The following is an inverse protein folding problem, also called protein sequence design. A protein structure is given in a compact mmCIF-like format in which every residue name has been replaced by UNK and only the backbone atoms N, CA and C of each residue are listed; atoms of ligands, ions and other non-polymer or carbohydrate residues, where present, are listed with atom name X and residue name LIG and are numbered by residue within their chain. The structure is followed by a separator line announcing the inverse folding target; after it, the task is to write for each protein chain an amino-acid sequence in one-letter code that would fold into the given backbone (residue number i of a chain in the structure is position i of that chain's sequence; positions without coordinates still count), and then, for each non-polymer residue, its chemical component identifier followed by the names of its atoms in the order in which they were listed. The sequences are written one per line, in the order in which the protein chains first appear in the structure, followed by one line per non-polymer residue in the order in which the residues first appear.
data_IF_253028673832
#
_entry.id   IF_253028673832
#
_cell.length_a   1.000
_cell.length_b   1.000
_cell.length_c   1.000
_cell.angle_alpha   90.00
_cell.angle_beta   90.00
_cell.angle_gamma   90.00
#
_symmetry.space_group_name_H-M   'P 1'
#
loop_
_entity.id
_entity.type
_entity.pdbx_description
1 polymer ?
#
# COMPACT_ATOMS: atom_id res chain seq x y z
N UNK A 1 -5.54 8.31 -4.33
CA UNK A 1 -4.57 9.13 -3.50
C UNK A 1 -4.21 10.28 -4.71
N UNK A 2 -3.86 11.12 -3.42
CA UNK A 2 -3.46 12.44 -4.32
C UNK A 2 -1.92 12.67 -3.61
N UNK A 3 -1.34 13.35 -4.44
CA UNK A 3 -0.16 14.04 -4.05
C UNK A 3 -0.29 15.25 -3.47
N UNK A 4 0.23 14.75 -1.92
CA UNK A 4 0.14 16.07 -0.93
C UNK A 4 1.74 17.05 -0.74
N UNK A 5 1.70 17.96 -0.26
CA UNK A 5 2.82 18.68 0.35
C UNK A 5 3.74 17.31 1.13
N UNK A 6 2.94 17.21 2.09
CA UNK A 6 3.56 16.41 3.16
C UNK A 6 4.55 14.69 2.22
N UNK A 7 3.56 14.35 1.10
CA UNK A 7 4.25 13.32 0.66
C UNK A 7 5.89 14.08 -0.59
N UNK A 8 5.13 14.98 -1.06
CA UNK A 8 6.91 15.67 -1.64
C UNK A 8 8.24 15.90 -0.45
N UNK A 9 7.44 16.26 0.66
CA UNK A 9 8.54 16.64 1.40
C UNK A 9 9.40 15.38 1.78
N UNK A 10 9.11 14.30 1.55
CA UNK A 10 9.59 13.00 1.98
C UNK A 10 10.89 12.17 0.70
N UNK A 11 10.89 13.13 -0.04
CA UNK A 11 12.17 12.76 -1.43
C UNK A 11 13.09 13.76 -1.09
N UNK A 12 14.20 12.77 -1.81
CA UNK A 12 15.36 13.42 -1.20
C UNK A 12 16.01 14.77 -0.93
N UNK A 13 15.02 14.75 -2.43
CA UNK A 13 15.71 16.66 -2.95
C UNK A 13 15.34 17.67 -1.89
N UNK A 14 14.16 17.21 -0.90
CA UNK A 14 14.04 18.23 -0.01
C UNK A 14 14.03 17.35 1.71
N UNK A 15 15.36 16.39 1.95
CA UNK A 15 16.03 15.74 2.91
C UNK A 15 16.05 17.19 4.14
N UNK A 16 17.02 18.38 3.64
CA UNK A 16 17.42 19.70 4.30
C UNK A 16 15.74 20.75 4.09
N UNK A 17 15.16 20.56 3.86
CA UNK A 17 13.90 21.51 3.42
C UNK A 17 13.21 21.69 5.00
N UNK A 18 12.90 23.30 5.58
CA UNK A 18 12.33 23.70 6.27
C UNK A 18 10.95 23.85 6.49
N UNK A 19 10.12 23.84 7.46
CA UNK A 19 8.75 24.02 6.81
C UNK A 19 8.48 24.99 7.89
N UNK A 20 8.30 26.26 7.77
CA UNK A 20 8.44 27.27 8.66
C UNK A 20 7.31 27.87 9.10
N UNK A 21 6.21 27.34 8.24
CA UNK A 21 4.87 27.63 8.49
C UNK A 21 3.62 26.40 8.03
N UNK A 22 2.07 26.42 8.43
CA UNK A 22 1.26 25.81 7.73
C UNK A 22 1.41 24.21 8.40
N UNK A 23 2.48 23.66 8.91
CA UNK A 23 2.89 22.10 9.55
C UNK A 23 1.42 21.45 9.89
N UNK A 24 0.31 21.69 10.05
CA UNK A 24 -1.01 21.33 10.06
C UNK A 24 -1.60 21.37 8.35
N UNK A 25 -1.26 21.83 7.56
CA UNK A 25 -1.92 21.86 5.96
C UNK A 25 -0.75 20.82 5.16
N UNK A 26 0.27 20.22 5.10
CA UNK A 26 1.22 19.27 4.71
C UNK A 26 0.62 18.31 4.25
N UNK A 27 -0.92 18.10 4.05
CA UNK A 27 -2.54 17.61 3.66
C UNK A 27 -2.36 17.74 2.52
N UNK A 28 -2.25 19.20 2.28
CA UNK A 28 -3.02 20.16 0.97
C UNK A 28 -2.39 19.64 0.00
N UNK A 29 -3.25 19.34 -0.96
CA UNK A 29 -3.22 18.41 -2.21
C UNK A 29 -2.41 19.30 -3.48
N UNK A 30 -1.99 18.72 -4.06
CA UNK A 30 -0.88 19.74 -5.33
C UNK A 30 -1.44 18.63 -6.40
N UNK A 31 -1.54 19.80 -7.12
CA UNK A 31 -2.01 19.56 -8.74
C UNK A 31 -1.23 20.12 -9.78
N UNK A 32 -0.22 20.78 -9.61
CA UNK A 32 0.54 21.22 -10.39
C UNK A 32 1.67 22.00 -9.68
N UNK A 33 2.57 21.92 -10.05
CA UNK A 33 4.02 22.85 -9.80
C UNK A 33 4.23 24.39 -10.81
N UNK A 34 4.51 25.58 -10.41
CA UNK A 34 4.72 26.68 -10.72
C UNK A 34 5.79 27.19 -10.62
N UNK A 35 6.43 28.02 -11.00
CA UNK A 35 7.22 29.31 -10.16
C UNK A 35 6.54 30.28 -10.66
N UNK A 36 7.00 31.43 -9.10
CA UNK A 36 6.48 32.88 -9.53
C UNK A 36 7.36 33.79 -8.88
N UNK A 37 8.42 34.19 -10.23
CA UNK A 37 9.87 34.81 -10.18
C UNK A 37 9.91 36.26 -10.89
N UNK A 38 8.25 36.77 -11.67
CA UNK A 38 7.89 37.71 -12.19
C UNK A 38 7.61 38.84 -11.44
N UNK A 39 7.68 40.10 -11.96
CA UNK A 39 6.87 41.19 -10.64
C UNK A 39 5.64 41.14 -10.58
N UNK A 40 4.95 41.21 -9.37
CA UNK A 40 3.77 41.00 -8.58
C UNK A 40 2.87 42.06 -8.95
N UNK A 41 1.57 41.84 -9.75
CA UNK A 41 0.55 42.07 -10.32
C UNK A 41 -0.91 42.03 -9.44
N UNK A 42 -1.76 42.29 -9.39
CA UNK A 42 -2.71 42.02 -9.07
C UNK A 42 -3.70 41.30 -9.60
N UNK A 43 -3.39 41.71 -11.26
CA UNK A 43 -4.02 41.10 -12.30
C UNK A 43 -3.84 39.44 -12.96
N UNK A 44 -2.77 39.36 -12.00
CA UNK A 44 -2.34 37.69 -11.94
C UNK A 44 -3.67 36.71 -11.89
N UNK A 45 -4.86 37.32 -10.93
CA UNK A 45 -5.54 36.36 -10.74
C UNK A 45 -6.80 36.62 -11.62
N UNK A 46 -7.05 37.18 -12.05
CA UNK A 46 -8.09 37.80 -13.29
C UNK A 46 -7.79 36.98 -14.08
N UNK A 47 -6.49 36.97 -14.65
CA UNK A 47 -5.66 36.02 -15.97
C UNK A 47 -5.95 34.48 -16.24
N UNK A 48 -6.53 34.08 -15.03
CA UNK A 48 -6.84 32.86 -14.12
C UNK A 48 -5.60 31.61 -14.44
N UNK A 49 -4.33 32.46 -13.88
CA UNK A 49 -2.94 31.96 -14.17
C UNK A 49 -2.51 31.26 -12.39
N UNK A 50 -3.17 31.59 -11.71
CA UNK A 50 -3.32 30.86 -10.63
C UNK A 50 -4.61 29.81 -10.04
N UNK A 51 -4.13 28.40 -10.11
CA UNK A 51 -5.32 27.69 -10.08
C UNK A 51 -5.50 26.67 -8.50
N UNK A 52 -6.40 26.50 -8.42
CA UNK A 52 -6.79 25.47 -6.96
C UNK A 52 -5.56 24.23 -6.93
N UNK A 53 -4.43 24.24 -5.99
CA UNK A 53 -3.61 22.91 -6.01
C UNK A 53 -2.10 23.50 -6.30
N UNK A 54 -2.15 24.56 -7.31
CA UNK A 54 -0.92 24.95 -7.25
C UNK A 54 0.17 24.79 -6.53
N UNK A 55 1.32 24.43 -6.29
CA UNK A 55 2.06 24.88 -5.42
C UNK A 55 3.60 25.96 -6.40
N UNK A 56 3.54 26.59 -5.60
CA UNK A 56 4.58 27.49 -6.18
C UNK A 56 5.73 27.73 -5.80
N UNK A 57 7.08 27.81 -6.74
CA UNK A 57 8.12 27.69 -6.32
C UNK A 57 8.57 29.31 -6.49
N UNK A 58 9.22 30.01 -5.56
CA UNK A 58 9.88 31.51 -5.58
C UNK A 58 11.25 31.65 -4.82
N UNK A 59 11.90 32.60 -5.33
CA UNK A 59 13.24 33.05 -5.18
C UNK A 59 13.23 34.34 -4.18
N UNK A 60 11.66 34.96 -4.32
CA UNK A 60 11.31 35.80 -3.58
C UNK A 60 12.08 37.39 -4.13
N UNK A 61 12.45 37.27 -4.55
CA UNK A 61 13.20 38.53 -5.13
C UNK A 61 12.64 39.68 -5.47
N UNK A 62 11.40 39.55 -6.43
CA UNK A 62 10.49 40.19 -6.37
C UNK A 62 9.86 41.41 -5.69
N UNK A 63 9.88 40.81 -4.04
CA UNK A 63 9.25 41.24 -2.99
C UNK A 63 10.39 42.00 -2.12
N UNK A 64 12.16 41.86 -2.47
CA UNK A 64 13.03 42.62 -1.60
C UNK A 64 12.72 43.87 -1.53
N UNK A 65 12.42 44.39 -2.56
CA UNK A 65 12.19 46.39 -2.24
C UNK A 65 10.57 46.27 -1.80
N UNK A 66 9.83 45.68 -1.73
CA UNK A 66 8.66 45.68 -1.58
C UNK A 66 7.99 44.93 -0.78
N UNK A 67 8.72 44.51 0.48
CA UNK A 67 7.90 43.38 1.15
C UNK A 67 5.99 43.17 1.41
N UNK A 68 6.18 44.50 1.40
CA UNK A 68 4.14 44.56 2.18
C UNK A 68 3.58 44.21 0.95
N UNK A 69 3.94 43.56 -0.38
CA UNK A 69 3.23 43.13 -1.40
C UNK A 69 3.63 41.59 -1.43
N UNK A 70 4.28 40.97 -0.33
CA UNK A 70 4.25 39.89 -0.17
C UNK A 70 2.94 39.17 0.61
N UNK A 71 2.40 39.93 1.33
CA UNK A 71 0.96 39.76 2.16
C UNK A 71 0.18 39.55 1.40
N UNK A 72 0.18 40.59 0.28
CA UNK A 72 -1.45 40.41 -0.99
C UNK A 72 -0.74 39.31 -1.68
N UNK A 73 0.21 39.07 -1.92
CA UNK A 73 0.49 37.86 -2.71
C UNK A 73 0.25 36.29 -1.91
N UNK A 74 0.61 36.27 -0.85
CA UNK A 74 0.02 35.11 0.21
C UNK A 74 -1.32 35.27 0.65
N UNK A 75 -1.82 35.84 0.36
CA UNK A 75 -3.32 36.06 0.79
C UNK A 75 -4.36 35.79 -0.58
N UNK A 76 -3.48 36.01 -1.83
CA UNK A 76 -4.25 35.87 -3.18
C UNK A 76 -3.89 34.47 -3.57
N UNK A 77 -2.50 33.51 -3.07
CA UNK A 77 -2.23 32.58 -2.86
C UNK A 77 -3.44 31.56 -2.32
N UNK A 78 -3.73 32.13 -1.17
CA UNK A 78 -4.76 31.15 -0.21
C UNK A 78 -5.97 31.54 -1.22
N UNK A 79 -6.40 32.38 -1.36
CA UNK A 79 -7.45 32.45 -1.56
C UNK A 79 -8.05 31.70 -3.07
N UNK A 80 -6.77 31.52 -3.62
CA UNK A 80 -7.18 30.80 -4.96
C UNK A 80 -6.90 29.19 -4.37
N UNK A 81 -6.96 28.85 -3.12
CA UNK A 81 -6.57 27.74 -2.74
C UNK A 81 -5.36 26.85 -3.33
N UNK A 82 -4.21 27.39 -3.07
CA UNK A 82 -2.98 27.01 -3.56
C UNK A 82 -2.36 26.05 -2.49
N UNK A 83 -1.37 25.19 -2.90
CA UNK A 83 -1.31 23.88 -2.18
C UNK A 83 -0.10 24.64 -1.08
N UNK A 84 0.82 25.05 -1.55
CA UNK A 84 2.45 25.63 -0.60
C UNK A 84 2.76 26.84 -1.45
N UNK A 85 3.45 27.17 -0.78
CA UNK A 85 4.88 28.04 -1.37
C UNK A 85 6.03 27.81 -1.07
N UNK A 86 7.28 27.35 -2.13
CA UNK A 86 8.05 26.91 -1.49
C UNK A 86 8.99 27.60 -2.09
N UNK A 87 10.07 28.58 -0.98
CA UNK A 87 11.12 29.39 -1.29
C UNK A 87 12.25 28.62 -0.90
N UNK A 88 13.77 29.58 -1.60
CA UNK A 88 14.93 29.63 -1.45
C UNK A 88 15.33 30.57 -0.24
N UNK A 89 16.25 30.39 0.45
CA UNK A 89 16.93 30.88 1.58
C UNK A 89 17.49 32.45 1.46
N UNK A 90 17.25 32.74 -0.43
CA UNK A 90 18.02 33.84 -0.47
C UNK A 90 17.59 34.87 0.42
N UNK A 91 16.72 35.46 1.01
CA UNK A 91 15.64 36.42 1.61
C UNK A 91 15.01 36.20 2.74
N UNK A 92 15.58 35.45 3.86
CA UNK A 92 15.34 34.96 5.42
C UNK A 92 14.48 36.36 5.90
N UNK A 93 14.99 37.93 5.42
CA UNK A 93 14.41 38.70 6.52
C UNK A 93 13.23 39.23 5.79
N UNK A 94 12.37 38.57 4.68
CA UNK A 94 11.32 38.87 4.28
C UNK A 94 10.27 37.63 5.27
N UNK A 95 10.45 36.73 5.48
CA UNK A 95 9.92 35.86 6.42
C UNK A 95 9.54 36.41 7.92
N UNK A 96 9.34 37.51 8.03
CA UNK A 96 9.09 38.01 9.70
C UNK A 96 7.97 36.75 10.17
N UNK A 97 8.11 37.19 11.67
CA UNK A 97 6.55 36.42 12.46
C UNK A 97 5.41 36.97 11.89
N UNK A 98 5.38 37.58 11.51
CA UNK A 98 3.76 38.23 11.23
C UNK A 98 3.42 37.49 9.92
N UNK A 99 4.57 37.22 8.78
CA UNK A 99 4.32 36.38 8.16
C UNK A 99 3.97 34.94 7.94
N UNK A 100 5.06 34.59 9.06
CA UNK A 100 4.73 32.81 9.40
C UNK A 100 2.75 33.08 9.82
N UNK A 101 2.80 33.80 10.62
CA UNK A 101 1.12 33.83 11.39
C UNK A 101 0.17 33.91 10.59
N UNK A 102 0.34 34.96 9.59
CA UNK A 102 -0.65 35.08 8.73
C UNK A 102 -0.61 33.64 7.45
N UNK A 103 0.22 33.02 7.12
CA UNK A 103 0.72 32.17 6.63
C UNK A 103 -0.40 30.82 7.51
N UNK A 104 0.17 30.44 8.26
CA UNK A 104 -0.68 29.67 9.26
C UNK A 104 -2.38 30.38 9.42
N UNK A 105 -2.51 31.05 9.01
CA UNK A 105 -4.09 31.46 9.49
C UNK A 105 -4.57 31.18 8.06
N UNK A 106 -4.45 31.11 7.01
CA UNK A 106 -4.87 31.47 5.49
C UNK A 106 -4.64 29.73 5.00
N UNK A 107 -3.91 28.91 5.75
CA UNK A 107 -3.49 27.69 5.33
C UNK A 107 -2.69 27.17 4.72
N UNK A 108 -1.90 27.94 4.10
CA UNK A 108 -0.46 27.51 3.14
C UNK A 108 0.51 27.71 3.70
N UNK A 109 0.81 26.25 3.27
CA UNK A 109 2.48 26.36 4.41
C UNK A 109 3.61 27.05 3.49
N UNK A 110 4.35 27.03 4.06
CA UNK A 110 5.57 27.87 3.77
C UNK A 110 6.87 26.95 4.02
N UNK A 111 7.41 26.59 2.71
CA UNK A 111 8.87 26.01 2.95
C UNK A 111 9.93 26.32 2.24
N UNK A 112 10.91 26.65 3.05
CA UNK A 112 12.06 26.67 2.50
C UNK A 112 13.12 25.19 2.46
N UNK A 113 14.10 25.67 0.89
CA UNK A 113 14.76 24.71 0.58
C UNK A 113 16.07 25.71 0.22
N UNK A 114 17.36 24.96 -0.24
CA UNK A 114 18.78 25.38 -0.41
C UNK A 114 18.24 26.20 -1.94
N UNK A 115 18.91 27.38 -2.00
CA UNK A 115 19.06 27.99 -3.06
C UNK A 115 19.65 27.29 -4.06
N UNK A 116 21.07 26.37 -3.99
CA UNK A 116 21.48 25.90 -4.82
C UNK A 116 21.05 24.72 -5.59
N UNK A 117 19.30 24.34 -5.55
CA UNK A 117 18.93 23.17 -6.02
C UNK A 117 18.35 23.96 -7.29
N UNK A 118 18.29 23.57 -8.20
CA UNK A 118 17.75 24.23 -9.45
C UNK A 118 16.17 23.88 -9.57
N UNK A 119 15.17 25.08 -9.65
CA UNK A 119 13.62 24.76 -9.84
C UNK A 119 13.30 23.43 -10.98
N UNK A 120 14.60 23.53 -11.95
CA UNK A 120 13.76 22.33 -12.94
C UNK A 120 14.44 21.03 -12.21
N UNK A 121 15.18 20.65 -10.99
CA UNK A 121 15.06 19.27 -10.43
C UNK A 121 14.06 18.94 -9.90
N UNK A 122 13.09 20.54 -8.67
CA UNK A 122 11.83 20.24 -8.01
C UNK A 122 11.19 19.84 -8.66
N UNK A 123 10.64 21.04 -10.32
CA UNK A 123 9.88 20.77 -11.37
C UNK A 123 9.68 19.08 -11.69
N UNK A 124 10.80 18.27 -12.02
CA UNK A 124 11.06 17.76 -12.43
C UNK A 124 10.45 16.05 -11.44
N UNK A 125 10.69 16.53 -10.13
CA UNK A 125 10.58 15.61 -9.46
C UNK A 125 9.43 15.44 -8.94
N UNK A 126 8.57 16.92 -8.49
CA UNK A 126 6.98 16.86 -8.59
C UNK A 126 6.22 16.20 -9.74
N UNK A 127 6.46 16.49 -10.95
CA UNK A 127 6.14 16.43 -12.20
C UNK A 127 5.86 14.53 -12.15
N UNK A 128 6.94 13.94 -12.15
CA UNK A 128 7.14 12.62 -12.13
C UNK A 128 6.31 12.06 -10.75
N UNK A 129 6.03 12.44 -9.71
CA UNK A 129 5.17 12.32 -8.43
C UNK A 129 3.79 12.44 -8.95
N UNK A 130 3.51 13.20 -9.65
CA UNK A 130 1.61 13.43 -10.09
C UNK A 130 1.74 12.53 -11.26
N UNK A 131 2.42 12.37 -12.30
CA UNK A 131 2.18 11.59 -13.53
C UNK A 131 1.91 9.90 -12.90
N UNK A 132 3.00 9.81 -11.66
CA UNK A 132 2.69 8.66 -10.64
C UNK A 132 1.57 7.85 -10.69
N UNK A 133 1.09 9.19 -9.38
CA UNK A 133 0.07 8.89 -8.75
C UNK A 133 -0.79 8.52 -9.85
N UNK A 134 -1.66 9.36 -11.14
CA UNK A 134 -2.28 9.58 -11.91
C UNK A 134 -2.18 7.68 -12.64
N UNK A 135 -0.90 7.62 -13.11
CA UNK A 135 -0.85 5.98 -13.47
C UNK A 135 -1.49 4.74 -12.66
N UNK A 136 -1.12 5.03 -11.68
CA UNK A 136 -2.12 4.16 -10.29
C UNK A 136 -3.23 4.12 -10.14
N UNK A 137 -3.79 5.53 -10.39
CA UNK A 137 -5.51 5.99 -10.21
C UNK A 137 -5.94 4.92 -11.33
N UNK A 138 -5.53 5.21 -12.24
CA UNK A 138 -6.09 4.71 -13.33
C UNK A 138 -5.94 2.86 -13.65
N UNK A 139 -4.54 2.16 -13.56
CA UNK A 139 -4.10 1.14 -13.40
C UNK A 139 -5.19 0.99 -12.15
N UNK A 140 -5.39 1.05 -10.42
CA UNK A 140 -6.32 0.85 -9.91
C UNK A 140 -7.99 0.76 -10.55
N UNK A 141 -8.14 1.37 -11.10
CA UNK A 141 -9.74 1.16 -11.73
C UNK A 141 -9.41 0.04 -12.55
N UNK A 142 -9.01 -0.51 -13.44
CA UNK A 142 -8.68 -1.43 -14.41
C UNK A 142 -8.84 -2.75 -13.24
N UNK A 143 -8.16 -2.58 -12.31
CA UNK A 143 -7.85 -3.83 -11.02
C UNK A 143 -9.13 -4.22 -10.55
N UNK A 144 -9.83 -3.10 -10.11
CA UNK A 144 -11.03 -3.07 -9.19
C UNK A 144 -12.09 -3.68 -10.60
N UNK A 145 -12.63 -2.71 -11.98
CA UNK A 145 -13.12 -3.38 -12.74
C UNK A 145 -13.14 -5.27 -12.95
N UNK A 146 -11.93 -5.31 -12.72
CA UNK A 146 -11.22 -7.16 -13.04
C UNK A 146 -11.82 -7.79 -11.59
N UNK A 147 -11.44 -7.29 -10.68
CA UNK A 147 -12.09 -7.97 -9.71
C UNK A 147 -13.45 -7.86 -8.79
N UNK A 148 -14.45 -6.54 -9.00
CA UNK A 148 -15.59 -6.87 -8.49
C UNK A 148 -16.35 -6.73 -9.69
N UNK A 149 -16.14 -6.32 -10.72
CA UNK A 149 -17.49 -6.54 -11.62
C UNK A 149 -17.45 -7.83 -12.51
N UNK A 150 -18.92 -7.65 -12.78
CA UNK A 150 -19.34 -8.86 -13.68
C UNK A 150 -19.33 -9.07 -15.27
N UNK A 151 -18.15 -8.71 -15.50
CA UNK A 151 -18.13 -8.23 -16.84
C UNK A 151 -17.70 -9.77 -17.91
N UNK A 152 -18.22 -9.65 -19.04
CA UNK A 152 -17.90 -10.34 -19.85
C UNK A 152 -16.22 -10.93 -20.48
N UNK A 153 -15.63 -12.28 -20.82
CA UNK A 153 -14.78 -12.58 -20.70
C UNK A 153 -13.89 -11.85 -22.07
N UNK A 154 -14.48 -11.43 -23.03
CA UNK A 154 -13.85 -10.33 -23.81
C UNK A 154 -13.15 -9.12 -23.23
N UNK A 155 -14.48 -8.59 -22.14
CA UNK A 155 -14.05 -6.78 -21.86
C UNK A 155 -12.83 -7.40 -21.01
N UNK A 156 -12.79 -8.30 -20.19
CA UNK A 156 -11.70 -8.51 -19.39
C UNK A 156 -10.19 -8.62 -20.30
N UNK A 157 -10.13 -9.47 -20.79
CA UNK A 157 -9.14 -8.78 -21.89
C UNK A 157 -8.73 -7.62 -22.42
N UNK A 158 -9.96 -6.98 -23.24
CA UNK A 158 -9.92 -4.98 -23.16
C UNK A 158 -9.49 -4.41 -22.27
N UNK A 159 -9.76 -5.05 -20.59
CA UNK A 159 -9.66 -4.30 -19.73
C UNK A 159 -7.85 -4.66 -19.38
N UNK A 160 -7.26 -5.94 -19.57
CA UNK A 160 -5.98 -6.38 -19.44
C UNK A 160 -4.91 -5.43 -20.52
N UNK A 161 -5.20 -5.68 -21.88
CA UNK A 161 -4.50 -4.91 -22.60
C UNK A 161 -4.55 -3.49 -23.12
N UNK A 162 -5.47 -2.45 -21.75
CA UNK A 162 -5.50 -1.33 -21.40
C UNK A 162 -4.45 -1.41 -20.46
N UNK A 163 -4.29 -1.74 -19.68
CA UNK A 163 -2.79 -2.00 -18.39
C UNK A 163 -1.79 -2.48 -19.42
N UNK A 164 -1.59 -3.18 -19.98
CA UNK A 164 -0.34 -3.19 -21.25
C UNK A 164 -0.94 -4.21 -22.52
N UNK A 165 -0.85 -3.63 -23.80
CA UNK A 165 -1.10 -4.37 -24.94
C UNK A 165 -0.25 -5.60 -25.35
N UNK A 166 1.07 -5.59 -24.59
CA UNK A 166 1.60 -6.96 -24.93
C UNK A 166 1.79 -8.11 -23.87
N UNK A 167 0.51 -8.02 -23.36
CA UNK A 167 0.22 -9.28 -22.42
C UNK A 167 0.14 -10.46 -23.23
N UNK A 168 0.69 -11.87 -23.20
CA UNK A 168 1.07 -12.96 -23.81
C UNK A 168 0.02 -13.77 -22.93
N UNK A 169 -0.31 -14.93 -23.54
CA UNK A 169 -0.87 -15.94 -23.26
C UNK A 169 -1.39 -16.33 -22.07
N UNK A 170 0.01 -16.68 -21.29
CA UNK A 170 0.04 -17.09 -19.92
C UNK A 170 0.13 -15.86 -19.28
N UNK A 171 0.09 -16.05 -18.06
CA UNK A 171 -0.21 -14.79 -16.92
C UNK A 171 -0.48 -15.76 -15.36
N UNK A 172 0.74 -15.33 -14.56
CA UNK A 172 1.07 -15.47 -13.24
C UNK A 172 0.89 -13.85 -12.64
N UNK A 173 0.37 -13.44 -11.01
CA UNK A 173 0.14 -12.48 -10.42
C UNK A 173 0.92 -12.54 -8.59
N UNK A 174 1.86 -11.68 -8.71
CA UNK A 174 2.50 -11.48 -7.21
C UNK A 174 1.69 -9.90 -6.93
N UNK A 175 1.11 -10.41 -5.87
CA UNK A 175 1.02 -9.54 -4.71
C UNK A 175 1.94 -9.09 -3.80
N UNK A 176 2.25 -8.24 -3.17
CA UNK A 176 3.42 -7.85 -2.19
C UNK A 176 2.58 -6.54 -1.17
N UNK A 177 3.20 -7.02 -0.29
CA UNK A 177 2.62 -5.88 1.10
C UNK A 177 4.36 -6.07 2.03
N UNK A 178 4.74 -4.60 2.04
CA UNK A 178 5.94 -4.35 2.35
C UNK A 178 6.20 -3.23 3.11
N UNK A 179 7.24 -3.05 4.35
CA UNK A 179 7.34 -1.52 4.84
C UNK A 179 8.41 -1.46 3.72
N UNK A 180 9.19 -0.31 4.21
CA UNK A 180 10.02 0.49 2.77
C UNK A 180 9.14 1.12 1.83
N UNK A 181 7.80 1.51 1.64
CA UNK A 181 7.01 1.86 0.48
C UNK A 181 7.05 2.95 0.36
N UNK A 182 8.35 3.12 -0.45
CA UNK A 182 8.81 4.88 -0.67
C UNK A 182 8.00 5.06 -1.81
N UNK A 183 7.99 6.75 -2.60
CA UNK A 183 7.96 6.65 -3.81
C UNK A 183 9.13 6.35 -4.36
N UNK A 184 10.16 6.55 -3.95
CA UNK A 184 11.45 6.20 -4.73
C UNK A 184 11.34 4.84 -5.34
N UNK A 185 10.99 3.97 -4.33
CA UNK A 185 10.90 2.53 -4.30
C UNK A 185 9.63 2.06 -5.75
N UNK A 186 8.69 2.33 -5.17
CA UNK A 186 7.69 3.19 -6.66
C UNK A 186 8.00 3.09 -7.96
N UNK A 187 8.94 4.12 -8.15
CA UNK A 187 9.77 4.99 -9.26
C UNK A 187 10.55 3.99 -9.73
N UNK A 188 11.75 2.97 -9.13
CA UNK A 188 12.67 2.27 -9.36
C UNK A 188 11.96 1.05 -9.72
N UNK A 189 10.79 0.68 -9.22
CA UNK A 189 9.61 -0.60 -10.12
C UNK A 189 9.20 -0.44 -11.07
N UNK A 190 8.54 0.78 -10.96
CA UNK A 190 8.14 1.30 -12.58
C UNK A 190 9.11 1.54 -13.50
N UNK A 191 10.37 1.99 -13.21
CA UNK A 191 11.50 2.53 -14.34
C UNK A 191 11.86 0.75 -14.90
N UNK A 192 12.08 -0.13 -13.70
CA UNK A 192 12.27 -1.40 -14.23
C UNK A 192 11.57 -2.40 -15.04
N UNK A 193 10.08 -2.34 -14.62
CA UNK A 193 9.14 -2.91 -15.42
C UNK A 193 8.20 -1.80 -16.97
N UNK A 194 8.97 -1.04 -16.96
CA UNK A 194 8.59 -0.29 -18.32
C UNK A 194 9.47 -0.62 -19.16
N UNK A 195 10.91 -1.21 -18.83
CA UNK A 195 11.50 -1.91 -19.60
C UNK A 195 11.62 -3.99 -20.36
N UNK A 196 10.93 -4.21 -19.22
CA UNK A 196 9.88 -5.30 -19.26
C UNK A 196 8.38 -5.27 -20.71
N UNK A 197 8.68 -5.63 -21.78
CA UNK A 197 7.24 -5.19 -22.73
C UNK A 197 6.36 -5.99 -22.32
N UNK A 198 6.40 -7.09 -21.86
CA UNK A 198 5.07 -8.53 -21.64
C UNK A 198 4.99 -8.23 -19.97
N UNK A 199 5.88 -7.51 -19.33
CA UNK A 199 4.83 -7.50 -17.36
C UNK A 199 4.75 -6.08 -17.52
N UNK A 200 3.91 -5.74 -15.95
CA UNK A 200 3.55 -4.71 -15.79
C UNK A 200 3.57 -4.88 -14.29
N UNK A 201 3.57 -3.52 -13.77
CA UNK A 201 4.01 -3.39 -12.33
C UNK A 201 2.71 -1.90 -11.89
N UNK A 202 2.00 -2.14 -11.16
CA UNK A 202 0.83 -1.63 -10.58
C UNK A 202 0.88 -1.24 -8.81
N UNK A 203 1.22 -0.35 -8.36
CA UNK A 203 0.91 -0.10 -6.63
C UNK A 203 -0.49 0.14 -7.29
N UNK A 204 -1.85 0.02 -5.76
CA UNK A 204 -2.42 0.70 -5.21
C UNK A 204 -3.21 -0.41 -4.25
N UNK A 205 -4.07 0.54 -2.97
CA UNK A 205 -3.95 0.17 -1.86
C UNK A 205 -3.09 -0.30 -1.09
N UNK A 206 -1.84 0.49 -0.99
CA UNK A 206 -0.70 -0.36 -0.41
C UNK A 206 -0.28 -1.91 -0.62
N UNK A 207 -0.93 -1.99 -1.76
CA UNK A 207 -0.43 -3.40 -2.29
C UNK A 207 0.57 -3.10 -3.70
N UNK A 208 1.40 -3.27 -4.03
CA UNK A 208 2.33 -3.81 -5.04
C UNK A 208 1.35 -5.08 -5.74
N UNK A 209 1.23 -4.81 -6.97
CA UNK A 209 0.72 -6.34 -8.14
C UNK A 209 2.24 -6.12 -9.21
N UNK A 210 2.20 -7.21 -9.02
CA UNK A 210 3.60 -7.82 -10.39
C UNK A 210 2.21 -9.08 -11.33
N UNK A 211 2.10 -8.20 -12.74
CA UNK A 211 1.66 -8.95 -13.74
C UNK A 211 2.27 -9.66 -14.72
N UNK A 212 2.86 -11.02 -14.38
CA UNK A 212 3.57 -11.24 -15.25
C UNK A 212 3.27 -12.23 -16.03
N UNK A 213 3.78 -12.13 -17.73
CA UNK A 213 3.12 -12.74 -18.39
C UNK A 213 4.10 -13.21 -20.04
N UNK A 214 3.74 -14.74 -20.50
CA UNK A 214 4.73 -15.19 -21.21
C UNK A 214 4.02 -15.92 -22.41
N UNK A 215 4.97 -16.31 -23.96
CA UNK A 215 3.82 -16.89 -24.59
C UNK A 215 3.80 -18.49 -24.10
N UNK A 216 4.58 -18.89 -23.40
CA UNK A 216 4.89 -20.51 -22.34
C UNK A 216 4.69 -20.11 -21.59
N UNK A 217 4.15 -21.42 -20.49
CA UNK A 217 4.44 -21.31 -18.96
C UNK A 217 5.90 -21.68 -18.29
N UNK A 218 6.55 -22.94 -19.74
CA UNK A 218 7.94 -22.76 -18.93
C UNK A 218 8.61 -21.76 -18.47
N UNK A 219 8.77 -20.76 -19.52
CA UNK A 219 9.09 -19.54 -19.78
C UNK A 219 8.56 -18.31 -18.63
N UNK A 220 7.60 -18.56 -18.20
CA UNK A 220 6.94 -17.93 -17.06
C UNK A 220 7.26 -17.92 -15.91
N UNK A 221 7.55 -19.96 -16.01
CA UNK A 221 8.37 -20.36 -14.10
C UNK A 221 9.62 -19.98 -14.02
N UNK A 222 10.52 -19.89 -15.00
CA UNK A 222 11.74 -19.31 -14.69
C UNK A 222 11.53 -18.11 -14.54
N UNK A 223 11.10 -17.23 -15.38
CA UNK A 223 10.35 -15.61 -14.95
C UNK A 223 10.32 -15.44 -13.12
N UNK A 224 9.42 -16.33 -12.92
CA UNK A 224 8.51 -16.33 -11.83
C UNK A 224 9.77 -16.89 -10.67
N UNK A 225 10.65 -17.57 -10.48
CA UNK A 225 12.10 -18.07 -9.96
C UNK A 225 13.23 -16.59 -9.38
N UNK A 226 13.17 -15.93 -10.88
CA UNK A 226 13.77 -14.62 -10.95
C UNK A 226 13.15 -13.66 -9.96
N UNK A 227 11.89 -13.11 -10.02
CA UNK A 227 11.34 -12.21 -9.68
C UNK A 227 11.19 -12.62 -7.89
N UNK A 228 10.86 -13.65 -7.46
CA UNK A 228 10.83 -14.47 -6.19
C UNK A 228 12.21 -14.28 -5.35
N UNK A 229 13.08 -13.84 -6.04
CA UNK A 229 14.49 -13.41 -5.38
C UNK A 229 14.81 -12.49 -5.72
N UNK A 230 14.71 -11.37 -6.48
CA UNK A 230 14.36 -10.27 -6.90
C UNK A 230 13.58 -9.00 -6.05
N UNK A 231 12.47 -9.44 -6.08
CA UNK A 231 11.76 -8.23 -5.80
C UNK A 231 11.88 -7.70 -4.06
N UNK A 232 11.98 -9.19 -2.99
CA UNK A 232 12.29 -8.58 -1.89
C UNK A 232 12.95 -7.84 -1.53
N UNK A 233 14.43 -7.78 -2.14
CA UNK A 233 15.24 -6.67 -2.05
C UNK A 233 14.99 -4.96 -1.88
N UNK A 234 14.01 -4.67 -2.23
CA UNK A 234 13.14 -3.55 -2.48
C UNK A 234 12.80 -3.67 -0.93
N UNK A 235 12.09 -4.10 -0.25
CA UNK A 235 11.17 -3.99 0.77
C UNK A 235 11.63 -4.82 2.00
N UNK A 236 11.57 -4.03 3.32
CA UNK A 236 11.94 -4.67 4.42
C UNK A 236 10.59 -5.49 5.17
N UNK A 237 10.32 -6.48 5.74
CA UNK A 237 9.43 -7.22 6.47
C UNK A 237 8.06 -7.12 5.07
N UNK A 238 8.03 -7.91 4.80
CA UNK A 238 7.23 -8.05 3.42
C UNK A 238 6.33 -9.74 3.96
N UNK A 239 5.20 -9.64 2.92
CA UNK A 239 4.74 -10.46 2.56
C UNK A 239 4.43 -10.36 1.08
N UNK A 240 4.61 -12.01 1.07
CA UNK A 240 4.00 -11.88 -0.87
C UNK A 240 3.36 -13.52 -1.18
N UNK A 241 1.88 -12.29 -1.57
CA UNK A 241 0.93 -14.03 -2.29
C UNK A 241 1.68 -14.26 -4.02
N UNK A 242 1.32 -15.20 -4.60
CA UNK A 242 1.67 -15.78 -5.94
C UNK A 242 0.41 -16.55 -5.95
N UNK A 243 -0.06 -16.34 -7.61
CA UNK A 243 -0.69 -17.14 -7.68
C UNK A 243 -0.50 -18.10 -8.86
N UNK A 244 -0.99 -19.33 -9.37
CA UNK A 244 -1.10 -20.37 -10.22
C UNK A 244 -0.78 -19.93 -11.63
N UNK A 245 0.18 -19.92 -12.79
CA UNK A 245 0.14 -19.36 -14.05
C UNK A 245 -0.94 -20.29 -14.25
N UNK A 246 -2.07 -18.91 -15.24
CA UNK A 246 -3.53 -19.48 -15.76
C UNK A 246 -2.58 -18.38 -17.31
N UNK A 247 -4.25 -18.88 -18.33
CA UNK A 247 -4.04 -18.63 -19.31
C UNK A 247 -4.97 -17.36 -19.09
N UNK A 248 -4.24 -15.83 -19.94
CA UNK A 248 -4.47 -14.45 -19.48
C UNK A 248 -6.11 -14.32 -19.56
N UNK A 249 -7.15 -15.20 -20.08
CA UNK A 249 -8.35 -15.17 -20.28
C UNK A 249 -9.00 -15.09 -18.86
N UNK A 250 -8.14 -16.11 -17.93
CA UNK A 250 -8.11 -16.59 -16.56
C UNK A 250 -7.37 -15.46 -15.33
N UNK A 251 -7.07 -14.11 -15.81
CA UNK A 251 -6.26 -13.32 -15.24
C UNK A 251 -7.10 -13.26 -13.77
N UNK A 252 -8.58 -12.91 -13.46
CA UNK A 252 -9.08 -12.58 -12.38
C UNK A 252 -8.96 -14.20 -11.72
N UNK A 253 -8.46 -15.30 -11.65
CA UNK A 253 -8.45 -16.30 -10.82
C UNK A 253 -6.67 -15.82 -10.40
N UNK A 254 -5.72 -15.49 -11.29
CA UNK A 254 -4.52 -15.24 -10.68
C UNK A 254 -4.84 -13.90 -9.91
N UNK A 255 -5.57 -12.65 -9.69
CA UNK A 255 -5.50 -11.78 -8.76
C UNK A 255 -6.72 -12.56 -7.70
N UNK A 256 -7.58 -12.93 -7.68
CA UNK A 256 -8.12 -14.02 -6.60
C UNK A 256 -6.69 -14.57 -5.48
N UNK A 257 -6.29 -15.53 -6.26
CA UNK A 257 -5.39 -16.57 -5.85
C UNK A 257 -4.43 -15.72 -5.34
N UNK A 258 -3.76 -14.49 -5.79
CA UNK A 258 -2.44 -14.10 -4.93
C UNK A 258 -2.47 -13.13 -4.07
N UNK A 259 -4.18 -12.65 -3.86
CA UNK A 259 -5.03 -11.53 -3.08
C UNK A 259 -4.79 -12.60 -1.96
N UNK A 260 -5.80 -13.28 -2.23
CA UNK A 260 -5.69 -14.87 -0.97
C UNK A 260 -4.07 -14.78 -0.06
N UNK A 261 -3.53 -15.47 -0.79
CA UNK A 261 -2.46 -16.32 -0.25
C UNK A 261 -1.05 -14.73 0.06
N UNK A 262 -1.51 -13.63 -0.17
CA UNK A 262 -1.20 -12.12 0.09
C UNK A 262 -2.07 -11.94 1.61
N UNK A 263 -3.14 -12.20 1.72
CA UNK A 263 -3.67 -12.05 3.09
C UNK A 263 -3.17 -12.93 3.89
N UNK A 264 -3.13 -14.09 3.64
CA UNK A 264 -3.04 -15.31 4.42
C UNK A 264 -1.12 -15.20 4.79
N UNK A 265 -0.33 -14.96 4.47
CA UNK A 265 0.99 -14.56 4.07
C UNK A 265 0.99 -13.60 5.45
N UNK A 266 0.65 -12.39 4.98
CA UNK A 266 0.27 -11.42 5.97
C UNK A 266 0.13 -11.14 7.16
N UNK A 267 -0.85 -12.32 8.09
CA UNK A 267 -1.38 -12.53 8.58
C UNK A 267 -0.44 -13.79 9.68
N UNK A 268 -0.60 -14.49 9.05
CA UNK A 268 0.29 -15.95 9.62
C UNK A 268 2.35 -15.37 9.57
N UNK A 269 2.67 -14.12 9.25
CA UNK A 269 3.83 -13.72 9.23
C UNK A 269 4.58 -14.93 8.05
N UNK A 270 4.53 -15.10 7.10
CA UNK A 270 5.22 -15.78 6.00
C UNK A 270 5.72 -15.28 5.18
N UNK A 271 7.23 -14.55 4.39
CA UNK A 271 7.21 -14.00 3.60
C UNK A 271 6.81 -14.07 2.69
N UNK A 272 6.95 -15.04 2.19
CA UNK A 272 6.11 -15.50 0.43
C UNK A 272 5.31 -16.74 0.56
N UNK A 273 4.12 -16.74 -0.03
CA UNK A 273 2.97 -17.89 -0.84
C UNK A 273 2.74 -18.20 -1.97
N UNK A 274 2.76 -19.35 -2.25
CA UNK A 274 2.77 -19.85 -3.59
C UNK A 274 1.74 -20.65 -3.57
N UNK A 275 0.69 -20.42 -4.88
CA UNK A 275 -0.33 -21.12 -4.95
C UNK A 275 -0.05 -22.53 -5.53
N UNK A 276 0.30 -24.05 -5.03
CA UNK A 276 1.47 -24.62 -5.36
C UNK A 276 0.12 -26.02 -5.58
N UNK A 277 -0.02 -27.20 -6.61
CA UNK A 277 -1.09 -28.05 -6.94
C UNK A 277 -0.94 -28.80 -5.60
N UNK A 278 -0.29 -28.91 -4.58
CA UNK A 278 -0.56 -30.16 -3.61
C UNK A 278 -0.78 -29.04 -2.26
N UNK A 279 -0.48 -27.79 -2.29
CA UNK A 279 -1.15 -26.79 -0.87
C UNK A 279 -2.65 -27.32 -0.48
N UNK A 280 -2.80 -27.36 0.20
CA UNK A 280 -4.07 -27.28 1.03
C UNK A 280 -5.16 -26.31 1.05
N UNK A 281 -4.40 -25.36 0.64
CA UNK A 281 -5.01 -23.74 0.00
C UNK A 281 -5.92 -24.22 -1.53
N UNK A 282 -5.54 -24.86 -1.96
CA UNK A 282 -6.10 -25.31 -3.30
C UNK A 282 -7.45 -25.85 -2.88
N UNK A 283 -7.79 -26.58 -1.69
CA UNK A 283 -8.78 -27.35 -1.83
C UNK A 283 -9.69 -26.42 -0.51
N UNK A 284 -9.16 -25.52 0.19
CA UNK A 284 -9.98 -24.60 1.21
C UNK A 284 -10.32 -23.65 0.22
N UNK A 285 -9.61 -22.85 -0.87
CA UNK A 285 -9.85 -21.74 -1.20
C UNK A 285 -11.32 -21.68 -2.12
N UNK A 286 -11.80 -22.58 -3.18
CA UNK A 286 -12.99 -22.92 -3.26
C UNK A 286 -14.24 -23.01 -2.71
N UNK A 287 -13.90 -22.58 -1.35
CA UNK A 287 -14.91 -23.40 -0.27
C UNK A 287 -14.84 -21.76 0.98
N UNK A 288 -14.07 -20.87 0.33
CA UNK A 288 -14.37 -19.26 1.02
C UNK A 288 -15.37 -19.46 0.83
N UNK A 289 -15.86 -18.25 2.16
CA UNK A 289 -17.89 -18.53 1.56
C UNK A 289 -19.21 -19.17 1.63
N UNK A 290 -18.42 -20.18 1.61
CA UNK A 290 -19.39 -21.44 1.02
C UNK A 290 -19.93 -21.80 2.67
N UNK A 291 -21.37 -22.28 2.81
CA UNK A 291 -21.62 -22.53 4.29
C UNK A 291 -21.21 -23.42 4.76
N UNK A 292 -20.83 -24.68 3.76
CA UNK A 292 -19.89 -26.02 4.39
C UNK A 292 -18.70 -25.33 5.16
N UNK A 293 -17.70 -24.72 4.92
CA UNK A 293 -16.36 -24.00 5.49
C UNK A 293 -17.08 -23.06 7.05
N UNK A 294 -18.13 -22.09 6.20
CA UNK A 294 -18.62 -21.40 7.49
C UNK A 294 -19.08 -22.83 8.87
N UNK A 295 -20.41 -23.02 8.52
CA UNK A 295 -20.59 -24.62 9.38
C UNK A 295 -19.30 -25.40 10.17
N UNK A 296 -18.11 -25.74 9.47
CA UNK A 296 -16.78 -26.19 9.87
C UNK A 296 -16.38 -25.31 10.97
N UNK A 297 -15.88 -23.91 10.60
CA UNK A 297 -15.04 -22.78 11.49
C UNK A 297 -16.15 -22.58 12.57
N UNK A 298 -17.62 -22.75 12.78
CA UNK A 298 -18.56 -21.90 14.07
C UNK A 298 -18.62 -23.33 14.45
N UNK A 299 -18.53 -24.37 13.89
CA UNK A 299 -18.58 -25.84 15.33
C UNK A 299 -17.58 -25.74 16.16
N UNK A 300 -16.10 -25.35 16.09
CA UNK A 300 -14.98 -25.28 16.47
C UNK A 300 -15.28 -24.19 17.30
N UNK A 301 -15.13 -22.74 16.89
CA UNK A 301 -15.61 -21.31 17.44
C UNK A 301 -16.21 -21.99 18.48
N UNK A 302 -17.49 -22.27 18.23
CA UNK A 302 -18.55 -22.42 19.35
C UNK A 302 -18.26 -22.93 20.42
N UNK A 303 -17.46 -24.40 20.21
CA UNK A 303 -16.39 -25.26 21.56
C UNK A 303 -16.10 -24.31 22.32
N UNK A 304 -15.20 -23.13 21.85
CA UNK A 304 -14.06 -22.55 22.44
C UNK A 304 -14.80 -21.23 22.80
N UNK A 305 -15.81 -21.03 22.76
CA UNK A 305 -16.42 -20.08 23.41
C UNK A 305 -17.57 -20.76 24.33
N UNK A 306 -18.57 -21.57 24.10
CA UNK A 306 -19.25 -22.26 25.34
C UNK A 306 -18.85 -22.54 26.86
N UNK A 307 -17.67 -22.57 26.54
CA UNK A 307 -16.80 -22.34 27.94
C UNK A 307 -16.46 -21.49 28.88
N UNK A 308 -16.58 -20.56 28.44
CA UNK A 308 -16.28 -19.27 28.86
C UNK A 308 -17.08 -17.55 28.75
N UNK A 309 -16.61 -17.46 30.23
CA UNK A 309 -17.32 -15.58 29.99
C UNK A 309 -16.41 -14.89 29.96
N UNK A 310 -15.00 -14.77 29.77
CA UNK A 310 -14.09 -14.01 29.47
C UNK A 310 -12.27 -14.64 28.42
N UNK A 311 -12.72 -15.98 28.45
CA UNK A 311 -11.11 -16.61 28.47
C UNK A 311 -11.45 -17.12 27.27
N UNK A 312 -12.36 -16.90 26.12
CA UNK A 312 -12.24 -17.54 25.05
C UNK A 312 -11.58 -16.93 23.87
N UNK A 313 -11.18 -15.08 24.14
CA UNK A 313 -9.82 -15.18 23.07
C UNK A 313 -9.00 -15.61 23.60
N UNK A 314 -8.91 -15.86 24.42
CA UNK A 314 -7.38 -16.34 25.18
C UNK A 314 -7.04 -17.77 24.64
N UNK A 315 -8.06 -18.57 24.48
CA UNK A 315 -7.39 -20.07 24.35
C UNK A 315 -7.62 -19.82 22.59
N UNK A 316 -8.35 -19.17 21.64
CA UNK A 316 -8.36 -19.26 20.31
C UNK A 316 -6.68 -18.09 20.10
N UNK A 317 -6.70 -17.03 20.85
CA UNK A 317 -5.29 -16.06 20.95
C UNK A 317 -3.76 -17.69 20.70
N UNK A 318 -4.00 -18.44 21.82
CA UNK A 318 -3.16 -19.27 22.37
C UNK A 318 -3.01 -20.66 21.31
N UNK A 319 -4.26 -21.23 20.32
CA UNK A 319 -4.04 -21.74 19.68
C UNK A 319 -3.64 -21.28 18.12
N UNK A 320 -4.10 -20.01 17.95
CA UNK A 320 -3.52 -19.87 16.73
C UNK A 320 -1.76 -19.55 16.65
N UNK A 321 -0.99 -18.88 17.90
CA UNK A 321 0.24 -18.76 18.08
C UNK A 321 1.01 -19.75 18.17
N UNK A 322 0.28 -21.22 18.82
CA UNK A 322 0.96 -22.75 19.03
C UNK A 322 1.02 -22.78 17.82
N UNK A 323 0.20 -22.62 16.76
CA UNK A 323 0.04 -22.91 15.31
C UNK A 323 1.45 -22.30 14.67
N UNK A 324 1.31 -20.76 14.74
CA UNK A 324 2.61 -20.25 13.97
C UNK A 324 3.56 -20.97 14.70
N UNK A 325 4.07 -21.14 15.63
CA UNK A 325 4.93 -21.45 16.24
C UNK A 325 5.43 -23.21 16.24
N UNK A 326 4.69 -23.64 15.24
CA UNK A 326 4.57 -24.83 14.94
C UNK A 326 4.57 -26.19 15.79
N UNK A 327 3.97 -25.81 16.93
CA UNK A 327 3.57 -26.77 18.02
C UNK A 327 4.77 -26.32 19.06
N UNK A 328 5.34 -25.30 18.89
CA UNK A 328 6.43 -25.18 19.91
C UNK A 328 5.70 -24.89 21.13
N UNK A 329 5.84 -25.50 22.19
CA UNK A 329 4.94 -24.98 23.46
C UNK A 329 5.92 -23.84 23.70
N UNK A 330 7.46 -23.89 24.05
CA UNK A 330 8.58 -22.83 24.27
C UNK A 330 8.31 -21.65 23.97
N UNK A 331 8.02 -21.39 22.09
CA UNK A 331 7.97 -20.03 21.37
C UNK A 331 6.82 -19.72 21.97
N UNK A 332 6.02 -20.23 21.95
CA UNK A 332 4.50 -19.84 22.16
C UNK A 332 4.42 -19.21 23.53
N UNK A 333 4.92 -19.75 24.39
CA UNK A 333 5.26 -19.05 25.82
C UNK A 333 5.98 -18.00 25.61
N UNK A 334 6.72 -17.92 25.18
CA UNK A 334 8.17 -16.53 25.13
C UNK A 334 6.70 -15.43 23.98
N UNK A 335 6.31 -15.95 22.97
CA UNK A 335 5.46 -14.70 22.55
C UNK A 335 4.32 -14.10 23.22
N UNK A 336 3.58 -15.01 23.81
CA UNK A 336 2.71 -14.63 25.17
C UNK A 336 3.15 -13.61 25.76
N UNK A 337 4.05 -14.15 26.33
CA UNK A 337 4.83 -13.63 27.78
C UNK A 337 3.93 -14.70 28.83
N UNK A 338 4.03 -15.29 28.33
CA UNK A 338 3.61 -17.08 29.76
C UNK A 338 4.49 -17.47 29.59
N UNK A 339 4.23 -18.55 31.08
CA UNK A 339 5.05 -19.96 31.25
C UNK A 339 4.72 -21.16 30.48
N UNK A 340 5.15 -21.53 30.06
CA UNK A 340 5.16 -23.03 29.22
C UNK A 340 4.08 -23.55 29.63
N UNK A 341 4.34 -24.19 31.01
CA UNK A 341 3.39 -25.20 31.97
C UNK A 341 1.87 -24.68 31.63
N UNK A 342 1.35 -23.52 31.53
CA UNK A 342 0.09 -22.32 30.91
C UNK A 342 -0.15 -22.51 29.58
N UNK A 343 0.92 -22.31 28.61
CA UNK A 343 0.61 -22.79 27.49
C UNK A 343 0.16 -24.47 27.22
N UNK A 344 0.52 -25.03 28.08
CA UNK A 344 0.60 -26.56 27.72
C UNK A 344 -0.61 -26.81 28.84
N UNK A 345 -1.60 -26.86 29.80
CA UNK A 345 -2.76 -26.21 29.93
C UNK A 345 -3.61 -25.98 29.04
N UNK A 346 -3.65 -24.60 28.44
CA UNK A 346 -4.45 -24.28 27.33
C UNK A 346 -4.59 -25.00 26.26
N UNK A 347 -3.71 -25.94 25.76
CA UNK A 347 -3.95 -26.45 24.56
C UNK A 347 -4.14 -27.53 25.08
N UNK A 348 -3.78 -28.31 26.35
CA UNK A 348 -4.69 -29.70 26.82
C UNK A 348 -6.42 -29.17 26.88
N UNK A 349 -6.63 -27.97 27.33
CA UNK A 349 -8.00 -27.56 27.71
C UNK A 349 -8.75 -27.46 25.67
N UNK A 350 -8.03 -27.31 24.93
CA UNK A 350 -8.47 -27.23 23.35
C UNK A 350 -8.75 -28.29 23.25
N UNK A 351 -7.76 -29.04 23.44
CA UNK A 351 -7.77 -30.72 22.68
C UNK A 351 -9.32 -31.33 23.53
N UNK A 352 -9.36 -31.18 24.92
CA UNK A 352 -10.54 -31.96 25.39
C UNK A 352 -11.72 -31.09 24.69
N UNK A 353 -11.48 -30.18 24.15
CA UNK A 353 -13.37 -29.47 23.97
C UNK A 353 -13.34 -30.14 22.50
N UNK A 354 -12.14 -30.17 21.91
CA UNK A 354 -12.33 -31.12 20.65
C UNK A 354 -12.72 -32.25 20.89
N UNK A 355 -12.38 -32.85 21.59
CA UNK A 355 -12.65 -34.88 21.89
C UNK A 355 -10.91 -35.10 21.16
N UNK A 356 -10.28 -34.38 21.05
CA UNK A 356 -8.74 -35.12 20.43
C UNK A 356 -7.56 -35.40 21.30
N UNK A 357 -8.23 -35.54 22.66
CA UNK A 357 -6.73 -36.04 23.64
C UNK A 357 -6.08 -37.23 22.90
N UNK A 358 -6.77 -38.71 22.20
CA UNK A 358 -5.94 -39.54 21.96
C UNK A 358 -5.20 -39.63 20.89
N UNK A 359 -5.78 -38.31 19.86
CA UNK A 359 -5.28 -38.27 18.39
C UNK A 359 -4.34 -36.37 18.12
N UNK A 360 -2.80 -36.14 18.62
CA UNK A 360 -2.30 -35.55 18.30
C UNK A 360 -2.35 -35.20 16.70
N UNK A 361 -2.13 -35.97 16.21
CA UNK A 361 -1.96 -35.92 14.64
C UNK A 361 -3.62 -35.01 13.91
N UNK A 362 -4.50 -35.37 14.30
CA UNK A 362 -5.54 -34.95 14.09
C UNK A 362 -6.12 -33.57 14.54
N UNK A 363 -5.49 -33.32 16.02
CA UNK A 363 -5.72 -32.23 16.77
C UNK A 363 -4.80 -31.26 15.73
N UNK A 364 -3.61 -31.33 16.02
CA UNK A 364 -2.71 -30.45 15.20
C UNK A 364 -3.00 -29.99 13.80
N UNK A 365 -3.61 -31.06 12.75
CA UNK A 365 -4.20 -30.59 11.60
C UNK A 365 -5.99 -29.75 11.98
N UNK A 366 -6.76 -29.97 12.62
CA UNK A 366 -7.63 -29.18 12.73
C UNK A 366 -7.55 -27.84 13.16
N UNK A 367 -6.48 -27.65 14.03
CA UNK A 367 -6.12 -26.92 14.61
C UNK A 367 -5.20 -25.68 13.70
N UNK A 368 -4.73 -26.20 12.71
CA UNK A 368 -3.68 -25.95 11.83
C UNK A 368 -4.68 -25.19 11.04
N UNK A 369 -5.59 -25.99 10.36
CA UNK A 369 -6.85 -25.84 9.23
C UNK A 369 -7.89 -24.41 9.59
N UNK A 370 -7.88 -24.29 11.49
CA UNK A 370 -8.92 -23.96 11.76
C UNK A 370 -7.90 -22.05 12.26
N UNK A 371 -6.80 -22.36 11.85
CA UNK A 371 -6.30 -20.57 11.91
C UNK A 371 -6.12 -20.49 10.25
N UNK A 372 -5.76 -21.05 9.85
CA UNK A 372 -5.72 -20.84 8.31
C UNK A 372 -7.19 -20.28 7.81
N UNK A 373 -8.98 -20.77 8.01
CA UNK A 373 -9.17 -20.82 7.55
C UNK A 373 -9.86 -18.80 8.42
N UNK A 374 -9.35 -18.79 9.80
CA UNK A 374 -9.91 -17.89 10.38
C UNK A 374 -9.04 -16.80 10.09
N UNK A 375 -7.76 -16.83 9.33
CA UNK A 375 -7.61 -15.77 8.32
C UNK A 375 -7.49 -15.46 7.13
N UNK A 376 -8.62 -15.63 6.98
CA UNK A 376 -9.50 -15.64 5.51
C UNK A 376 -10.66 -14.39 5.55
N UNK A 377 -10.98 -14.60 7.30
CA UNK A 377 -12.17 -13.87 7.20
C UNK A 377 -11.50 -12.42 8.23
N UNK A 378 -10.20 -12.11 8.81
CA UNK A 378 -10.07 -11.23 9.71
C UNK A 378 -9.68 -10.11 8.69
N UNK A 379 -9.61 -10.17 7.75
CA UNK A 379 -9.62 -8.42 6.92
C UNK A 379 -10.85 -8.05 6.77
N UNK A 380 -12.00 -8.58 6.81
CA UNK A 380 -13.70 -7.87 6.44
C UNK A 380 -13.46 -6.71 7.39
N UNK A 381 -13.77 -5.69 6.95
CA UNK A 381 -14.26 -4.86 7.70
C UNK A 381 -15.78 -4.59 8.27
N UNK A 382 -15.77 -4.42 9.21
CA UNK A 382 -17.00 -4.58 10.10
C UNK A 382 -18.04 -4.37 8.82
N UNK A 383 -19.28 -4.81 8.47
CA UNK A 383 -20.42 -4.67 7.54
C UNK A 383 -20.98 -3.32 8.41
N UNK A 384 -20.85 -1.84 7.94
CA UNK A 384 -21.37 -0.77 8.17
C UNK A 384 -23.00 -0.80 7.65
#
# INVERSE_FOLDING_TARGET
MYITVRSILKEPVFEDAKVLSGKQFLENKVSRVSVFDCPFTPSVLEAGIIKAGDLFLSGLNQFADRPEQLVEFLTLLAKAKSSALFITDEHPSLISSDIVALSDKLGLPIIEFQEDIPYAVIMDTINKLTILEFRHAINGLWLNRLLFENISAKDRLDVLHSINPKFEHFMQIFMLKGKNNSITTQNELLTLFASKDKDSYIYYHDIHYFLLSDSSESSLQKKTQTYKQFLPQFFTDYAIGISMIHDIAEAVSCLRESKLLLDVADTLHFSVLEYASDSLFQLILPLKDTPALNHYRDIFIQKLHANESENGSVLFTTMKEFVLCKGSYTQTASNLNQHENTIRYRINKIRQMFQMEDDPISFYSTISMLTMIDSFYEQEPPHI
#
